data_IF_910625924059
#
_entry.id   IF_910625924059
#
_cell.length_a   1.000
_cell.length_b   1.000
_cell.length_c   1.000
_cell.angle_alpha   90.00
_cell.angle_beta   90.00
_cell.angle_gamma   90.00
#
_symmetry.space_group_name_H-M   'P 1'
#
loop_
_entity.id
_entity.type
_entity.pdbx_description
1 polymer ?
#
# COMPACT_ATOMS: atom_id res chain seq x y z
N UNK A 1 0.46 4.31 2.64
CA UNK A 1 0.94 2.71 2.29
C UNK A 1 -1.01 2.50 2.09
N UNK A 2 -2.04 2.48 3.60
CA UNK A 2 -3.07 1.85 3.03
C UNK A 2 -4.21 2.73 1.95
N UNK A 3 -4.12 4.06 1.83
CA UNK A 3 -4.49 4.97 0.87
C UNK A 3 -4.18 4.71 -0.45
N UNK A 4 -3.18 4.71 -1.47
CA UNK A 4 -2.63 4.14 -2.36
C UNK A 4 -3.24 2.83 -2.78
N UNK A 5 -3.36 1.70 -1.84
CA UNK A 5 -3.89 0.34 -2.28
C UNK A 5 -5.23 0.21 -2.21
N UNK A 6 -5.97 1.05 -1.46
CA UNK A 6 -7.70 1.54 -1.67
C UNK A 6 -8.07 1.97 -2.56
N UNK A 7 -7.31 3.53 -2.99
CA UNK A 7 -7.61 4.35 -4.49
C UNK A 7 -7.74 3.23 -5.69
N UNK A 8 -6.44 2.82 -6.03
CA UNK A 8 -6.30 2.13 -6.77
C UNK A 8 -7.23 0.69 -7.37
N UNK A 9 -7.53 -0.27 -5.97
CA UNK A 9 -8.23 -1.51 -5.75
C UNK A 9 -9.67 -0.77 -6.75
N UNK A 10 -10.10 0.16 -5.61
CA UNK A 10 -11.48 0.87 -6.16
C UNK A 10 -11.54 1.47 -7.42
N UNK A 11 -10.38 2.13 -8.25
CA UNK A 11 -10.09 2.42 -9.89
C UNK A 11 -10.48 1.13 -10.54
N UNK A 12 -9.59 -0.07 -10.13
CA UNK A 12 -9.91 -1.39 -10.87
C UNK A 12 -11.04 -2.00 -11.20
N UNK A 13 -11.18 -1.83 -9.42
CA UNK A 13 -12.94 -2.39 -9.03
C UNK A 13 -13.65 -1.77 -10.29
N UNK A 14 -13.77 -0.66 -10.28
CA UNK A 14 -14.70 0.37 -11.27
C UNK A 14 -14.82 0.15 -12.67
N UNK A 15 -13.74 -0.31 -12.96
CA UNK A 15 -13.34 -0.58 -14.49
C UNK A 15 -13.95 -1.82 -14.92
N UNK A 16 -13.94 -2.95 -14.20
CA UNK A 16 -14.03 -4.04 -14.09
C UNK A 16 -16.03 -3.95 -13.89
N UNK A 17 -16.64 -2.84 -13.23
CA UNK A 17 -17.83 -3.01 -13.40
C UNK A 17 -18.46 -2.55 -14.85
N UNK A 18 -17.73 -1.39 -15.42
CA UNK A 18 -17.96 -0.49 -16.00
C UNK A 18 -18.09 -1.00 -17.86
N UNK A 19 -16.89 -2.50 -17.80
CA UNK A 19 -16.86 -2.75 -19.23
C UNK A 19 -16.89 -2.06 -20.74
N UNK A 20 -16.27 -0.63 -20.20
CA UNK A 20 -16.13 0.68 -21.48
C UNK A 20 -14.75 0.12 -21.86
N UNK A 21 -13.74 -0.23 -22.97
CA UNK A 21 -12.37 0.27 -22.94
C UNK A 21 -12.41 1.57 -23.23
N UNK A 22 -12.32 2.13 -21.91
CA UNK A 22 -11.93 3.36 -22.17
C UNK A 22 -10.12 3.87 -21.46
N UNK A 23 -10.03 5.27 -21.37
CA UNK A 23 -8.54 5.10 -20.74
C UNK A 23 -8.28 4.68 -19.04
N UNK A 24 -7.05 4.07 -19.49
CA UNK A 24 -6.97 3.05 -17.59
C UNK A 24 -7.32 4.15 -16.64
N UNK A 25 -7.83 3.67 -15.42
CA UNK A 25 -8.59 4.08 -14.22
C UNK A 25 -7.16 4.51 -13.72
N UNK A 26 -6.14 3.93 -13.67
CA UNK A 26 -5.06 3.74 -12.85
C UNK A 26 -4.23 5.22 -13.14
N UNK A 27 -4.05 5.95 -14.58
CA UNK A 27 -3.72 6.87 -15.05
C UNK A 27 -4.07 8.32 -14.12
N UNK A 28 -5.43 8.59 -13.67
CA UNK A 28 -5.62 9.15 -12.79
C UNK A 28 -5.01 9.20 -11.45
N UNK A 29 -4.98 7.78 -10.87
CA UNK A 29 -4.62 7.59 -9.35
C UNK A 29 -2.91 7.96 -9.16
N UNK A 30 -2.38 7.71 -10.77
CA UNK A 30 -0.97 8.70 -10.86
C UNK A 30 -1.13 9.84 -10.48
N UNK A 31 -1.78 10.59 -11.44
CA UNK A 31 -2.06 12.16 -11.36
C UNK A 31 -1.92 12.49 -9.67
N UNK A 32 -3.33 11.64 -9.12
CA UNK A 32 -3.67 12.19 -7.42
C UNK A 32 -2.62 11.94 -6.70
N UNK A 33 -2.11 10.52 -6.61
CA UNK A 33 -0.62 10.47 -5.57
C UNK A 33 0.55 11.37 -6.10
N UNK A 34 0.98 11.81 -7.53
CA UNK A 34 1.66 12.96 -7.41
C UNK A 34 1.58 14.39 -7.34
N UNK A 35 0.63 14.89 -7.38
CA UNK A 35 -0.34 15.97 -6.56
C UNK A 35 -0.02 15.87 -5.16
N UNK A 36 0.10 14.40 -4.32
CA UNK A 36 -0.12 14.46 -3.04
C UNK A 36 1.49 14.25 -2.45
N UNK A 37 2.25 13.75 -3.35
CA UNK A 37 3.74 14.20 -3.10
C UNK A 37 4.25 15.23 -3.30
N UNK A 38 3.83 16.09 -4.11
CA UNK A 38 4.35 17.77 -4.35
C UNK A 38 4.15 18.00 -2.79
N UNK A 39 2.59 18.10 -2.38
CA UNK A 39 2.32 18.40 -0.68
C UNK A 39 3.32 18.24 0.03
N UNK A 40 3.18 16.58 0.02
CA UNK A 40 4.23 16.53 0.89
C UNK A 40 5.92 16.84 0.99
N UNK A 41 6.56 17.21 -0.07
CA UNK A 41 7.82 17.49 -0.29
C UNK A 41 7.78 19.30 -0.21
N UNK A 42 6.59 20.04 -0.26
CA UNK A 42 6.62 21.55 0.25
C UNK A 42 6.07 21.34 1.45
N UNK A 43 5.98 20.66 2.19
CA UNK A 43 5.82 20.32 3.75
C UNK A 43 7.03 20.20 4.51
N UNK A 44 8.02 19.33 3.33
CA UNK A 44 9.40 18.94 4.47
C UNK A 44 10.41 20.35 4.25
N UNK A 45 9.96 21.40 3.18
CA UNK A 45 10.72 22.55 3.49
C UNK A 45 10.22 24.03 4.42
N UNK A 46 9.16 23.50 5.42
CA UNK A 46 8.78 24.44 6.07
C UNK A 46 9.93 23.76 7.58
N UNK A 47 9.83 24.37 8.93
CA UNK A 47 10.24 24.05 9.65
C UNK A 47 9.81 22.91 10.71
N UNK A 48 10.56 21.94 10.34
CA UNK A 48 10.12 20.43 10.95
C UNK A 48 11.36 20.14 11.95
N UNK A 49 11.31 19.50 13.04
CA UNK A 49 12.36 19.17 13.92
C UNK A 49 13.10 17.98 13.30
N UNK A 50 14.44 17.40 13.58
CA UNK A 50 15.14 16.59 12.79
C UNK A 50 14.89 15.09 13.14
N UNK A 51 13.22 14.64 13.87
CA UNK A 51 13.16 13.15 14.08
C UNK A 51 11.68 13.52 12.75
N UNK A 52 11.34 14.32 13.23
CA UNK A 52 9.69 14.60 12.14
C UNK A 52 10.58 14.85 10.31
N UNK A 53 11.48 15.14 10.17
CA UNK A 53 12.30 15.38 8.88
C UNK A 53 12.56 13.79 8.12
N UNK A 54 13.60 13.13 9.03
CA UNK A 54 13.80 11.64 8.88
C UNK A 54 12.21 10.91 8.81
N UNK A 55 11.58 11.19 9.46
CA UNK A 55 10.20 10.17 8.99
C UNK A 55 9.70 10.62 8.46
N UNK A 56 10.08 11.87 8.01
CA UNK A 56 8.81 12.14 6.77
C UNK A 56 9.73 12.25 5.08
N UNK A 57 10.97 11.82 5.52
CA UNK A 57 12.30 11.70 4.10
C UNK A 57 11.62 10.22 3.93
N UNK A 58 11.48 9.57 4.85
CA UNK A 58 11.28 7.78 4.94
C UNK A 58 9.72 7.63 3.95
N UNK A 59 8.80 8.62 4.11
CA UNK A 59 7.48 8.62 4.07
C UNK A 59 7.67 9.02 2.12
N UNK A 60 8.33 9.73 2.06
CA UNK A 60 8.62 10.59 0.40
C UNK A 60 9.12 9.46 -0.33
N UNK A 61 9.79 8.71 0.25
CA UNK A 61 10.40 7.36 -0.62
C UNK A 61 9.36 6.59 -0.65
N UNK A 62 8.98 5.99 0.32
CA UNK A 62 7.44 5.07 0.51
C UNK A 62 6.67 5.78 -0.74
N UNK A 63 6.34 6.99 -0.70
CA UNK A 63 5.37 7.22 -1.89
C UNK A 63 5.90 7.66 -3.35
N UNK A 64 6.80 7.65 -3.61
CA UNK A 64 7.84 7.87 -4.42
C UNK A 64 7.59 6.27 -5.14
N UNK A 65 7.79 5.05 -4.40
CA UNK A 65 7.93 3.70 -4.61
C UNK A 65 6.50 3.39 -4.85
N UNK A 66 5.08 4.20 -4.40
CA UNK A 66 3.86 3.57 -4.59
C UNK A 66 3.81 4.36 -6.45
N UNK A 67 4.11 5.57 -6.42
CA UNK A 67 3.66 5.77 -7.96
C UNK A 67 4.32 5.34 -8.81
N UNK A 68 5.77 4.65 -8.84
CA UNK A 68 6.27 3.68 -9.75
C UNK A 68 5.90 2.46 -9.65
N UNK A 69 5.11 2.21 -8.84
CA UNK A 69 4.22 0.70 -8.68
C UNK A 69 3.12 1.03 -9.74
N UNK A 70 2.28 2.15 -9.76
CA UNK A 70 1.15 2.59 -10.49
C UNK A 70 1.34 2.79 -11.76
N UNK A 71 2.52 3.08 -11.64
CA UNK A 71 2.92 3.55 -13.61
C UNK A 71 3.08 2.18 -14.03
N UNK A 72 4.07 1.35 -13.68
CA UNK A 72 4.33 0.04 -13.80
C UNK A 72 3.06 -0.80 -14.26
N UNK A 73 2.08 -0.83 -13.18
CA UNK A 73 0.95 -1.33 -13.63
C UNK A 73 -0.35 -0.81 -14.59
N UNK A 74 0.31 0.61 -15.23
CA UNK A 74 -0.03 0.84 -16.09
C UNK A 74 0.46 0.46 -17.82
N UNK A 75 1.55 0.79 -17.54
CA UNK A 75 2.31 -0.06 -18.82
C UNK A 75 2.05 -1.19 -18.94
N UNK A 76 1.31 -2.20 -18.02
CA UNK A 76 1.12 -3.30 -18.23
C UNK A 76 0.04 -3.54 -18.55
N UNK A 77 -1.03 -2.73 -18.97
CA UNK A 77 -2.54 -2.56 -18.81
C UNK A 77 -3.36 -3.42 -18.02
N UNK A 78 -2.53 -3.15 -16.80
CA UNK A 78 -3.42 -3.99 -15.64
C UNK A 78 -4.81 -3.32 -15.07
N UNK A 79 -6.21 -4.04 -15.49
CA UNK A 79 -7.61 -3.77 -15.62
C UNK A 79 -7.70 -4.58 -14.62
N UNK A 80 -7.49 -5.30 -13.99
CA UNK A 80 -8.26 -5.81 -12.71
C UNK A 80 -7.56 -6.24 -11.39
N UNK A 81 -8.01 -6.00 -10.12
CA UNK A 81 -7.86 -6.81 -9.00
C UNK A 81 -6.53 -8.18 -8.75
N UNK A 82 -7.70 -8.98 -10.04
CA UNK A 82 -7.24 -10.07 -10.19
C UNK A 82 -5.83 -10.56 -11.10
N UNK A 83 -5.19 -9.43 -11.41
CA UNK A 83 -4.24 -9.48 -12.54
C UNK A 83 -2.84 -9.59 -11.79
N UNK A 84 -1.87 -10.14 -12.29
CA UNK A 84 -0.82 -11.00 -11.71
C UNK A 84 0.21 -9.54 -10.88
N UNK A 85 -0.03 -8.51 -12.37
CA UNK A 85 0.84 -7.55 -11.95
C UNK A 85 0.37 -6.47 -10.79
N UNK A 86 -0.94 -6.45 -10.56
CA UNK A 86 -1.34 -5.93 -9.24
C UNK A 86 -0.96 -7.22 -8.01
N UNK A 87 -1.70 -8.58 -8.11
CA UNK A 87 -1.56 -9.08 -7.07
C UNK A 87 -0.31 -9.15 -6.55
N UNK A 88 0.91 -9.13 -7.49
CA UNK A 88 2.38 -9.62 -6.95
C UNK A 88 2.84 -8.49 -5.98
N UNK A 89 2.10 -7.20 -5.41
CA UNK A 89 2.52 -5.60 -4.84
C UNK A 89 1.95 -6.00 -3.47
N UNK A 90 2.80 -5.74 -2.63
CA UNK A 90 2.65 -5.47 -1.09
C UNK A 90 1.58 -4.77 -0.63
N UNK A 91 0.38 -5.31 0.21
CA UNK A 91 -0.68 -4.18 0.29
C UNK A 91 -1.02 -4.27 1.60
N UNK A 92 -1.10 -3.54 2.30
CA UNK A 92 -1.66 -3.19 3.84
C UNK A 92 -3.11 -3.08 3.79
N UNK A 93 -3.97 -4.19 4.48
CA UNK A 93 -5.15 -3.77 5.15
C UNK A 93 -5.60 -3.84 6.35
N UNK A 94 -6.45 -2.78 6.83
CA UNK A 94 -6.67 -2.92 8.19
C UNK A 94 -8.29 -3.24 8.17
N UNK A 95 -8.24 -4.48 8.79
CA UNK A 95 -9.28 -5.38 9.22
C UNK A 95 -9.74 -5.00 10.09
N UNK A 96 -11.37 -4.71 10.04
CA UNK A 96 -11.71 -3.55 10.94
C UNK A 96 -12.65 -5.00 12.34
N UNK A 97 -12.58 -6.34 11.66
CA UNK A 97 -13.06 -8.03 12.51
C UNK A 97 -11.88 -7.67 13.62
N UNK A 98 -10.67 -8.07 13.49
CA UNK A 98 -9.91 -7.96 13.91
C UNK A 98 -9.00 -7.18 15.11
N UNK A 99 -9.58 -5.78 14.14
CA UNK A 99 -8.37 -4.52 14.53
C UNK A 99 -7.08 -4.43 14.61
N UNK A 100 -6.34 -5.30 13.76
CA UNK A 100 -5.46 -5.50 12.97
C UNK A 100 -4.89 -5.12 11.83
N UNK A 101 -3.43 -4.96 11.25
CA UNK A 101 -3.10 -4.48 9.99
C UNK A 101 -2.85 -6.15 9.37
N UNK A 102 -3.34 -6.20 8.31
CA UNK A 102 -3.19 -7.05 7.38
C UNK A 102 -2.05 -7.05 6.06
N UNK A 103 -1.07 -7.85 6.26
CA UNK A 103 -0.04 -7.62 5.30
C UNK A 103 -0.65 -8.75 3.61
N UNK A 104 -1.32 -8.18 2.63
CA UNK A 104 -1.10 -9.47 1.78
C UNK A 104 -0.19 -9.06 0.04
N UNK A 105 0.23 -10.17 -0.01
CA UNK A 105 1.11 -10.29 -1.28
C UNK A 105 0.86 -11.61 -2.01
N UNK A 106 0.36 -11.51 -3.24
CA UNK A 106 0.12 -12.26 -4.09
C UNK A 106 -1.26 -13.81 -3.21
N UNK A 107 -0.92 -14.90 -2.57
CA UNK A 107 -2.08 -15.40 -2.22
C UNK A 107 -1.63 -15.32 -0.65
N UNK A 108 -0.59 -14.61 -0.08
CA UNK A 108 -0.56 -14.97 1.25
C UNK A 108 -0.62 -13.69 2.22
N UNK A 109 -1.27 -14.42 3.19
CA UNK A 109 -1.98 -12.73 4.09
C UNK A 109 -0.71 -13.06 5.59
N UNK A 110 -0.34 -11.88 5.73
CA UNK A 110 0.24 -12.40 7.21
C UNK A 110 -0.29 -11.08 7.86
N UNK A 111 -0.64 -11.44 9.04
CA UNK A 111 -0.85 -10.77 10.26
C UNK A 111 0.16 -9.82 10.94
N UNK A 112 -0.18 -8.77 11.10
CA UNK A 112 0.89 -8.29 11.59
C UNK A 112 0.81 -8.04 13.52
N UNK A 113 2.18 -8.43 13.68
CA UNK A 113 2.24 -8.80 14.94
C UNK A 113 2.49 -7.65 15.68
N UNK A 114 2.18 -6.65 16.40
CA UNK A 114 2.22 -6.11 17.39
C UNK A 114 3.21 -6.55 18.72
N UNK A 115 4.24 -6.24 18.19
CA UNK A 115 5.35 -6.61 19.73
C UNK A 115 5.07 -6.06 21.30
N UNK A 116 4.21 -6.80 21.60
CA UNK A 116 4.08 -7.01 23.23
C UNK A 116 5.19 -7.98 23.30
N UNK A 117 6.04 -7.95 23.88
CA UNK A 117 6.64 -9.24 24.16
C UNK A 117 5.96 -9.45 25.50
N UNK A 118 4.99 -11.39 25.62
CA UNK A 118 4.85 -12.16 26.03
C UNK A 118 5.59 -13.15 25.41
N UNK A 119 6.40 -13.26 26.39
CA UNK A 119 7.56 -14.28 27.11
C UNK A 119 6.20 -14.99 27.80
N UNK A 120 5.80 -15.86 27.40
CA UNK A 120 5.15 -16.77 27.95
C UNK A 120 4.63 -18.18 27.35
N UNK A 121 5.71 -18.92 26.90
CA UNK A 121 4.68 -20.47 26.93
C UNK A 121 4.27 -21.33 26.03
N UNK A 122 4.88 -20.81 24.02
CA UNK A 122 4.41 -21.68 23.09
C UNK A 122 5.16 -21.96 22.40
N UNK A 123 6.62 -22.75 22.85
CA UNK A 123 7.84 -23.87 22.57
C UNK A 123 7.08 -24.97 23.25
N UNK A 124 7.12 -26.02 22.68
CA UNK A 124 6.86 -27.44 23.24
C UNK A 124 8.39 -27.88 23.74
N UNK A 125 8.81 -27.49 24.92
CA UNK A 125 10.14 -28.42 25.62
C UNK A 125 9.40 -29.54 25.86
N UNK A 126 9.94 -30.49 24.27
CA UNK A 126 9.79 -31.97 24.77
C UNK A 126 11.14 -32.31 26.43
N UNK A 127 9.76 -33.36 27.26
CA UNK A 127 10.66 -33.65 28.87
C UNK A 127 10.07 -35.11 28.59
N UNK A 128 11.29 -35.70 28.59
CA UNK A 128 11.39 -37.06 28.61
C UNK A 128 11.16 -37.65 29.99
#
# INVERSE_FOLDING_TARGET
MISWTSICERALGQDATDGKGGENPLAGCVKYHQEQLQESVAYVRQDLSKLQRILMGALIVLDVHNITVIEQLLAADCRSVNDFDWSKQLRYYWDANVDDCMCRQTISSFKWVQGTAAVTGLWPVHRS
#
